data_IF_092290099777
#
_entry.id   IF_092290099777
#
_cell.length_a   1.000
_cell.length_b   1.000
_cell.length_c   1.000
_cell.angle_alpha   90.00
_cell.angle_beta   90.00
_cell.angle_gamma   90.00
#
_symmetry.space_group_name_H-M   'P 1'
#
loop_
_entity.id
_entity.type
_entity.pdbx_description
1 polymer ?
#
# COMPACT_ATOMS: atom_id res chain seq x y z
N UNK A 1 14.17 -2.85 7.83
CA UNK A 1 15.13 -2.07 6.98
C UNK A 1 16.98 -1.44 8.03
N UNK A 2 16.40 -0.93 9.09
CA UNK A 2 17.30 -0.18 10.03
C UNK A 2 18.53 -1.59 10.23
N UNK A 3 18.26 -3.22 10.40
CA UNK A 3 18.96 -3.68 10.70
C UNK A 3 20.14 -3.77 9.55
N UNK A 4 19.23 -3.67 8.29
CA UNK A 4 20.49 -3.68 6.97
C UNK A 4 21.31 -2.73 6.70
N UNK A 5 20.82 -2.03 7.00
CA UNK A 5 21.46 -0.63 6.88
C UNK A 5 23.46 -0.57 7.10
N UNK A 6 23.80 -0.83 8.80
CA UNK A 6 24.69 -1.20 8.84
C UNK A 6 25.68 -2.26 8.04
N UNK A 7 25.33 -3.36 7.84
CA UNK A 7 25.93 -4.77 7.15
C UNK A 7 25.85 -4.15 5.70
N UNK A 8 25.09 -3.29 4.89
CA UNK A 8 25.31 -2.75 3.51
C UNK A 8 26.34 -1.93 3.79
N UNK A 9 26.40 -0.88 4.92
CA UNK A 9 27.70 0.05 4.71
C UNK A 9 29.13 -0.60 4.64
N UNK A 10 29.02 -1.66 5.60
CA UNK A 10 29.97 -2.08 6.12
C UNK A 10 30.54 -3.46 4.61
N UNK A 11 29.82 -2.95 4.22
CA UNK A 11 30.23 -4.13 2.93
C UNK A 11 30.72 -3.41 1.72
N UNK A 12 30.22 -2.08 1.81
CA UNK A 12 31.08 -0.93 0.99
C UNK A 12 32.06 -0.02 1.88
N UNK A 13 32.60 -0.61 2.77
CA UNK A 13 33.68 -0.17 3.28
C UNK A 13 34.65 -1.14 3.86
N UNK A 14 34.49 -2.03 3.41
CA UNK A 14 35.43 -3.63 3.91
C UNK A 14 36.37 -3.53 2.78
N UNK A 15 37.49 -4.49 3.44
CA UNK A 15 38.70 -4.26 2.53
C UNK A 15 38.73 -5.12 1.03
N UNK A 16 37.48 -5.74 1.19
CA UNK A 16 37.35 -6.72 -0.46
C UNK A 16 36.89 -5.08 -1.16
N UNK A 17 36.24 -4.20 -0.38
CA UNK A 17 35.71 -3.18 -1.62
C UNK A 17 36.49 -2.48 -1.76
N UNK A 18 37.18 -1.95 -0.84
CA UNK A 18 38.24 -0.36 -0.88
C UNK A 18 39.62 -1.27 -1.80
N UNK A 19 39.86 -2.33 -1.84
CA UNK A 19 41.07 -2.89 -2.62
C UNK A 19 40.48 -3.51 -3.94
N UNK A 20 39.13 -3.43 -3.95
CA UNK A 20 38.68 -4.21 -5.44
C UNK A 20 38.76 -3.05 -6.87
N UNK A 21 39.05 -3.95 -8.09
CA UNK A 21 38.54 -3.03 -8.97
C UNK A 21 37.01 -1.89 -9.09
N UNK A 22 36.33 -2.39 -8.05
CA UNK A 22 35.32 -1.76 -7.77
C UNK A 22 35.24 -0.29 -7.62
N UNK A 23 36.07 -0.32 -6.49
CA UNK A 23 37.02 1.34 -5.41
C UNK A 23 37.30 2.47 -6.58
N UNK A 24 38.07 1.85 -7.81
CA UNK A 24 38.50 2.50 -8.68
C UNK A 24 37.37 2.46 -9.96
N UNK A 25 36.01 1.96 -10.38
CA UNK A 25 35.28 2.01 -11.38
C UNK A 25 34.42 3.42 -10.72
N UNK A 26 34.22 4.39 -11.81
CA UNK A 26 33.49 4.82 -11.81
C UNK A 26 31.85 4.90 -11.25
N UNK A 27 31.44 3.49 -11.72
CA UNK A 27 29.94 3.01 -10.80
C UNK A 27 29.88 2.92 -9.78
N UNK A 28 30.98 1.71 -9.61
CA UNK A 28 31.30 1.89 -7.57
C UNK A 28 31.14 2.51 -7.05
N UNK A 29 32.39 3.63 -7.09
CA UNK A 29 32.53 5.05 -6.32
C UNK A 29 30.71 5.56 -6.36
N UNK A 30 30.25 6.06 -7.30
CA UNK A 30 28.76 6.65 -7.20
C UNK A 30 28.09 5.25 -6.34
N UNK A 31 27.64 4.44 -6.37
CA UNK A 31 26.93 3.46 -5.85
C UNK A 31 27.68 3.29 -4.17
N UNK A 32 29.28 3.64 -3.85
CA UNK A 32 29.70 4.25 -2.62
C UNK A 32 28.84 5.33 -2.15
N UNK A 33 29.11 6.49 -2.60
CA UNK A 33 28.71 7.77 -2.38
C UNK A 33 27.05 7.64 -1.85
N UNK A 34 26.28 7.00 -3.08
CA UNK A 34 25.11 6.79 -2.93
C UNK A 34 24.42 5.93 -1.47
N UNK A 35 25.43 4.84 -1.05
CA UNK A 35 24.75 4.02 0.19
C UNK A 35 25.41 5.14 1.58
N UNK A 36 25.97 5.62 1.45
CA UNK A 36 26.69 6.86 2.35
C UNK A 36 25.78 7.67 2.58
N UNK A 37 24.95 8.24 1.18
CA UNK A 37 24.27 9.54 1.32
C UNK A 37 22.95 9.14 2.54
N UNK A 38 22.76 10.12 3.16
CA UNK A 38 21.21 9.71 4.28
C UNK A 38 20.37 10.36 3.35
N UNK A 39 19.94 10.94 2.32
CA UNK A 39 18.80 10.87 1.51
C UNK A 39 18.27 9.93 0.98
N UNK A 40 19.24 8.87 0.44
CA UNK A 40 19.45 7.43 0.11
C UNK A 40 18.54 6.81 1.10
N UNK A 41 19.01 6.62 2.28
CA UNK A 41 18.37 5.70 3.37
C UNK A 41 17.08 6.56 4.10
N UNK A 42 16.82 7.61 3.84
CA UNK A 42 15.66 8.46 4.07
C UNK A 42 14.47 8.01 2.98
N UNK A 43 15.12 8.23 1.54
CA UNK A 43 14.04 7.62 0.26
C UNK A 43 13.71 5.95 0.82
N UNK A 44 14.51 5.33 0.78
CA UNK A 44 13.98 3.91 1.50
C UNK A 44 13.58 3.91 2.55
N UNK A 45 13.44 4.33 3.62
CA UNK A 45 12.61 4.32 4.57
C UNK A 45 11.14 4.97 4.48
N UNK A 46 11.09 6.19 3.31
CA UNK A 46 9.71 6.55 2.89
C UNK A 46 9.51 5.34 1.72
N UNK A 47 9.79 5.11 0.93
CA UNK A 47 9.24 3.88 0.27
C UNK A 47 8.87 3.04 0.86
N UNK A 48 9.39 2.49 2.19
CA UNK A 48 9.17 1.50 2.69
C UNK A 48 7.53 1.39 3.60
N UNK A 49 7.79 2.83 3.90
CA UNK A 49 6.40 3.28 4.53
C UNK A 49 4.95 3.38 3.86
N UNK A 50 5.50 3.84 2.40
CA UNK A 50 4.39 3.92 1.36
C UNK A 50 4.30 2.50 0.94
N UNK A 51 5.13 1.67 0.70
CA UNK A 51 5.20 0.65 0.16
C UNK A 51 4.42 -0.93 0.85
N UNK A 52 4.92 -0.71 2.13
CA UNK A 52 4.59 -1.59 3.80
C UNK A 52 2.78 -1.75 3.77
N UNK A 53 1.90 -1.13 3.79
CA UNK A 53 0.40 -0.86 3.82
C UNK A 53 0.09 -1.50 2.38
N UNK A 54 0.74 -1.26 1.13
CA UNK A 54 -0.29 -2.10 0.01
C UNK A 54 0.46 -3.27 -0.19
N UNK A 55 1.89 -3.88 0.22
CA UNK A 55 2.20 -4.98 0.06
C UNK A 55 0.53 -6.32 1.32
N UNK A 56 0.68 -5.20 2.06
CA UNK A 56 -1.09 -6.00 3.57
C UNK A 56 -1.85 -5.96 2.67
N UNK A 57 -2.21 -4.93 2.21
CA UNK A 57 -3.61 -4.99 0.64
C UNK A 57 -3.32 -6.21 -0.52
N UNK A 58 -2.57 -6.45 -1.09
CA UNK A 58 -2.40 -7.40 -1.74
C UNK A 58 -2.19 -8.55 -1.13
N UNK A 59 -1.17 -9.07 -0.11
CA UNK A 59 -1.61 -10.20 0.38
C UNK A 59 -3.02 -10.36 0.77
N UNK A 60 -3.84 -9.60 1.09
CA UNK A 60 -5.14 -9.93 1.96
C UNK A 60 -6.39 -9.93 0.39
N UNK A 61 -5.59 -9.52 -0.65
CA UNK A 61 -6.38 -9.78 -1.54
C UNK A 61 -5.90 -11.04 -2.16
N UNK A 62 -4.98 -11.36 -2.28
CA UNK A 62 -4.42 -12.77 -3.17
C UNK A 62 -5.22 -13.84 -2.21
N UNK A 63 -5.15 -14.13 -0.76
CA UNK A 63 -5.38 -14.92 0.69
C UNK A 63 -6.86 -15.58 0.25
N UNK A 64 -7.60 -14.54 -0.44
CA UNK A 64 -8.97 -14.83 -0.94
C UNK A 64 -9.41 -15.33 -2.26
N UNK A 65 -9.93 -16.61 -2.39
CA UNK A 65 -10.39 -17.18 -3.76
C UNK A 65 -11.05 -15.74 -4.52
N UNK A 66 -11.88 -15.08 -3.73
CA UNK A 66 -12.47 -13.61 -4.75
C UNK A 66 -12.77 -12.91 -3.44
N UNK A 67 -11.89 -11.67 -3.44
CA UNK A 67 -12.48 -10.79 -2.35
C UNK A 67 -13.44 -10.05 -2.33
N UNK A 68 -14.03 -9.62 -1.64
CA UNK A 68 -15.59 -9.23 -1.51
C UNK A 68 -14.53 -7.28 -1.50
N UNK A 69 -15.40 -6.81 -2.37
CA UNK A 69 -15.00 -5.05 -3.37
C UNK A 69 -14.86 -4.19 -1.54
N UNK A 70 -16.00 -4.27 -1.24
CA UNK A 70 -16.35 -3.68 0.26
C UNK A 70 -14.78 -3.55 1.11
N UNK A 71 -14.40 -5.07 1.26
CA UNK A 71 -13.17 -5.35 1.82
C UNK A 71 -11.69 -5.21 1.39
N UNK A 72 -11.73 -5.20 0.04
CA UNK A 72 -10.48 -4.48 -0.38
C UNK A 72 -10.48 -2.87 -0.28
N UNK A 73 -11.52 -2.52 -1.20
CA UNK A 73 -11.37 -0.99 -0.47
C UNK A 73 -11.27 -0.42 1.23
N UNK A 74 -11.74 -1.52 1.96
CA UNK A 74 -11.83 -0.63 3.24
C UNK A 74 -10.32 -1.04 3.84
N UNK A 75 -9.34 -2.42 3.07
CA UNK A 75 -7.99 -2.29 3.25
C UNK A 75 -6.95 -1.22 2.72
N UNK A 76 -7.59 -0.89 1.26
CA UNK A 76 -6.75 0.29 0.80
C UNK A 76 -7.35 1.30 1.53
N UNK A 77 -8.29 1.56 2.24
CA UNK A 77 -8.33 3.16 2.62
C UNK A 77 -7.43 3.17 4.11
N UNK A 78 -7.61 1.94 4.90
CA UNK A 78 -6.64 2.00 5.82
C UNK A 78 -5.21 1.91 5.40
N UNK A 79 -4.70 1.37 4.13
CA UNK A 79 -3.59 1.62 3.82
C UNK A 79 -3.01 3.32 3.35
N UNK A 80 -4.01 3.79 2.80
CA UNK A 80 -3.79 5.23 2.41
C UNK A 80 -3.74 5.97 3.83
N UNK A 81 -4.66 5.54 4.87
CA UNK A 81 -4.51 6.32 6.10
C UNK A 81 -2.95 6.43 6.93
N UNK A 82 -2.32 5.12 6.60
CA UNK A 82 -1.39 4.82 6.82
C UNK A 82 0.07 5.15 5.99
N UNK A 83 -0.18 5.59 5.00
CA UNK A 83 0.76 6.61 4.14
C UNK A 83 0.11 7.84 4.50
N UNK A 84 -0.61 8.42 4.98
CA UNK A 84 -0.98 9.63 5.34
C UNK A 84 -0.48 10.09 6.50
N UNK A 85 -0.10 8.93 7.45
CA UNK A 85 0.51 9.24 8.71
C UNK A 85 1.99 9.27 8.72
N UNK A 86 2.93 8.66 7.40
CA UNK A 86 4.23 8.17 7.32
C UNK A 86 4.50 10.01 6.50
N UNK A 87 3.66 10.03 5.68
CA UNK A 87 4.27 11.76 4.58
C UNK A 87 3.30 12.49 5.30
N UNK A 88 2.42 13.00 5.86
CA UNK A 88 1.44 13.90 6.73
C UNK A 88 0.35 13.91 5.94
N UNK A 89 -1.43 14.12 5.89
CA UNK A 89 -2.35 14.30 5.28
C UNK A 89 -2.16 14.84 4.06
N UNK A 90 -1.81 16.44 4.25
CA UNK A 90 -2.23 17.66 3.49
C UNK A 90 -0.16 17.60 2.65
N UNK A 91 0.09 16.54 3.18
CA UNK A 91 1.72 17.10 1.81
C UNK A 91 1.32 16.82 0.30
N UNK A 92 1.70 17.05 -0.27
CA UNK A 92 1.57 17.13 -1.85
C UNK A 92 2.18 15.81 -2.44
N UNK A 93 3.27 15.31 -1.25
CA UNK A 93 3.42 13.69 -1.67
C UNK A 93 2.39 13.03 -1.29
N UNK A 94 1.50 12.74 -0.07
CA UNK A 94 0.35 12.43 -0.46
C UNK A 94 -0.64 12.30 -1.20
N UNK A 95 -1.04 13.59 -1.47
CA UNK A 95 -1.82 13.97 -2.75
C UNK A 95 -1.76 13.30 -3.90
N UNK A 96 -0.56 13.10 -4.59
CA UNK A 96 -0.17 12.77 -5.17
C UNK A 96 0.06 10.99 -4.76
N UNK A 97 0.47 10.22 -4.19
CA UNK A 97 0.51 8.73 -3.84
C UNK A 97 -0.73 8.92 -4.03
N UNK A 98 -1.66 8.87 -3.03
CA UNK A 98 -3.16 8.65 -2.90
C UNK A 98 -3.75 9.08 -4.13
N UNK A 99 -3.69 9.70 -5.61
CA UNK A 99 -4.16 9.45 -6.80
C UNK A 99 -3.49 8.63 -7.13
N UNK A 100 -2.07 8.60 -7.53
CA UNK A 100 -2.18 6.95 -8.12
C UNK A 100 -2.11 5.92 -7.56
N UNK A 101 -2.19 5.35 -6.48
CA UNK A 101 -3.07 4.64 -5.86
C UNK A 101 -4.55 4.41 -6.37
N UNK A 102 -5.35 5.31 -6.26
CA UNK A 102 -6.57 5.36 -7.18
C UNK A 102 -6.68 5.25 -8.37
N UNK A 103 -5.85 6.04 -9.23
CA UNK A 103 -6.28 5.24 -10.56
C UNK A 103 -5.51 3.83 -10.88
N UNK A 104 -4.95 3.41 -10.20
CA UNK A 104 -4.08 1.75 -10.51
C UNK A 104 -4.98 1.26 -9.67
N UNK A 105 -5.92 1.38 -8.37
CA UNK A 105 -7.06 0.59 -8.22
C UNK A 105 -8.23 0.60 -8.84
N UNK A 106 -9.09 1.38 -9.29
CA UNK A 106 -10.32 1.50 -10.53
C UNK A 106 -9.77 2.49 -11.47
N UNK A 107 -9.50 2.32 -13.11
CA UNK A 107 -9.14 3.61 -13.47
C UNK A 107 -10.33 4.46 -13.86
N UNK A 108 -11.22 3.91 -13.86
CA UNK A 108 -12.46 4.72 -13.82
C UNK A 108 -13.27 5.68 -13.03
N UNK A 109 -12.91 6.85 -12.78
CA UNK A 109 -14.16 7.83 -11.99
C UNK A 109 -15.01 7.39 -11.27
N UNK A 110 -16.24 7.24 -12.39
CA UNK A 110 -17.79 6.98 -12.10
C UNK A 110 -17.70 5.67 -11.54
N UNK A 111 -16.47 4.10 -11.55
CA UNK A 111 -16.80 3.26 -11.36
C UNK A 111 -16.27 3.71 -9.70
N UNK A 112 -15.47 4.39 -9.11
CA UNK A 112 -15.05 4.63 -8.12
C UNK A 112 -15.63 5.44 -7.06
N UNK A 113 -16.29 6.12 -8.04
CA UNK A 113 -17.87 6.66 -7.37
C UNK A 113 -18.91 5.57 -6.41
N UNK A 114 -19.20 5.19 -7.48
CA UNK A 114 -20.02 3.96 -7.57
C UNK A 114 -19.53 3.04 -6.14
N UNK A 115 -18.56 2.68 -5.90
CA UNK A 115 -18.34 1.80 -5.21
C UNK A 115 -18.25 2.53 -4.00
N UNK A 116 -17.34 3.42 -3.83
CA UNK A 116 -17.37 4.92 -2.44
C UNK A 116 -18.94 4.94 -1.97
N UNK A 117 -19.92 5.33 -2.62
CA UNK A 117 -21.02 5.17 -2.16
C UNK A 117 -21.90 4.25 -1.82
N UNK A 118 -21.65 2.78 -2.66
CA UNK A 118 -21.98 1.55 -1.88
C UNK A 118 -21.13 1.09 -0.65
N UNK A 119 -19.99 1.56 -0.26
CA UNK A 119 -19.49 1.33 0.80
C UNK A 119 -19.76 2.25 1.47
N UNK A 120 -20.21 3.56 1.81
CA UNK A 120 -21.08 4.08 2.72
C UNK A 120 -22.28 3.54 3.07
N UNK A 121 -22.74 3.43 2.20
CA UNK A 121 -23.88 2.76 2.79
C UNK A 121 -23.94 1.31 3.48
N UNK A 122 -22.95 0.72 3.16
CA UNK A 122 -22.81 -0.41 4.27
C UNK A 122 -21.91 -0.26 5.32
N UNK A 123 -21.08 0.71 5.48
CA UNK A 123 -20.83 0.99 6.65
C UNK A 123 -22.16 1.18 7.85
N UNK A 124 -22.80 2.41 7.27
CA UNK A 124 -24.35 2.67 7.96
C UNK A 124 -25.06 1.54 8.23
N UNK A 125 -24.52 0.82 7.15
CA UNK A 125 -25.89 -0.38 7.46
C UNK A 125 -27.48 0.47 6.87
N UNK A 126 -27.17 1.39 5.59
CA UNK A 126 -28.58 2.16 5.06
C UNK A 126 -28.59 1.27 3.62
N UNK A 127 -30.20 1.76 3.09
CA UNK A 127 -30.43 1.35 1.96
C UNK A 127 -30.84 -0.29 1.75
N UNK A 128 -30.60 -1.27 0.62
CA UNK A 128 -30.37 -2.55 0.69
C UNK A 128 -29.97 -3.46 1.65
N UNK A 129 -28.59 -2.66 2.38
CA UNK A 129 -27.56 -3.40 2.94
C UNK A 129 -27.72 -3.03 4.54
N UNK A 130 -29.53 -2.07 4.84
CA UNK A 130 -30.12 -1.99 6.32
C UNK A 130 -30.88 -2.88 6.07
N UNK A 131 -31.66 -3.35 5.18
CA UNK A 131 -32.70 -4.68 5.65
C UNK A 131 -32.38 -5.87 6.73
N UNK A 132 -33.15 -6.08 7.33
CA UNK A 132 -33.12 -7.28 8.44
C UNK A 132 -32.67 -8.28 7.48
N UNK A 133 -32.72 -8.74 6.56
CA UNK A 133 -32.67 -9.76 5.58
C UNK A 133 -31.06 -9.98 5.55
N UNK A 134 -30.76 -8.89 5.22
CA UNK A 134 -29.08 -8.44 4.92
C UNK A 134 -28.10 -8.35 5.79
N UNK A 135 -28.97 -8.19 6.90
CA UNK A 135 -28.19 -8.23 8.33
C UNK A 135 -27.84 -9.17 8.90
N UNK A 136 -29.15 -10.24 8.95
CA UNK A 136 -29.08 -11.94 9.28
C UNK A 136 -27.88 -12.33 8.64
N UNK A 137 -27.65 -12.26 7.01
CA UNK A 137 -26.86 -13.20 6.30
C UNK A 137 -25.21 -12.36 6.24
N UNK A 138 -25.17 -10.80 7.22
CA UNK A 138 -23.70 -10.39 7.22
C UNK A 138 -22.97 -11.27 7.30
N UNK A 139 -23.01 -12.14 8.68
CA UNK A 139 -21.74 -13.25 9.30
C UNK A 139 -22.53 -14.78 8.88
N UNK A 140 -23.34 -15.08 7.82
CA UNK A 140 -24.03 -16.53 7.44
C UNK A 140 -23.18 -16.69 5.96
N UNK A 141 -22.93 -16.12 5.16
CA UNK A 141 -22.52 -16.07 4.10
C UNK A 141 -21.19 -15.25 3.85
N UNK A 142 -19.95 -15.90 3.17
CA UNK A 142 -18.39 -15.32 2.72
C UNK A 142 -19.08 -14.20 2.07
N UNK A 143 -18.41 -12.97 2.55
CA UNK A 143 -18.35 -11.55 2.39
C UNK A 143 -18.51 -10.91 0.68
N UNK A 144 -17.99 -12.11 0.68
CA UNK A 144 -17.67 -11.98 -1.35
C UNK A 144 -18.42 -12.20 -1.78
N UNK A 145 -19.32 -13.75 -1.51
CA UNK A 145 -20.35 -14.08 -2.11
C UNK A 145 -21.78 -12.96 -1.80
N UNK A 146 -21.63 -12.91 -0.81
CA UNK A 146 -22.75 -11.71 -0.35
C UNK A 146 -23.02 -10.70 -0.90
N UNK A 147 -21.60 -9.80 -1.22
CA UNK A 147 -21.55 -8.76 -2.16
C UNK A 147 -21.86 -9.08 -3.79
N UNK A 148 -21.53 -10.19 -4.25
CA UNK A 148 -22.27 -10.28 -5.84
C UNK A 148 -23.59 -10.64 -5.80
N UNK A 149 -24.17 -10.87 -4.52
CA UNK A 149 -25.52 -11.09 -4.65
C UNK A 149 -26.82 -10.25 -4.12
N UNK A 150 -25.71 -8.89 -3.80
CA UNK A 150 -26.36 -7.57 -3.50
C UNK A 150 -26.12 -6.36 -3.89
N UNK A 151 -24.93 -6.50 -4.41
CA UNK A 151 -24.54 -5.14 -6.17
C UNK A 151 -25.34 -6.38 -7.18
N UNK A 152 -26.43 -5.83 -7.49
CA UNK A 152 -26.96 -5.98 -9.18
C UNK A 152 -26.68 -4.90 -9.94
#
# INVERSE_FOLDING_TARGET
MQKQKPALRNMFASEQWTSGKWATERKGQRANDIVFTPTFWNNVLLTLKIMGPLVKVLRLVDNEKKPAMGYVYEAMERAKLAIAAALGKDSNEYILVSEIIDKRLVPEKAKQDLIMAELIQWINQEGFFGLESAKRQHGKIARAEWWKKCSL
#
